data_IF_585691128940
#
_entry.id   IF_585691128940
#
_cell.length_a   1.000
_cell.length_b   1.000
_cell.length_c   1.000
_cell.angle_alpha   90.00
_cell.angle_beta   90.00
_cell.angle_gamma   90.00
#
_symmetry.space_group_name_H-M   'P 1'
#
loop_
_entity.id
_entity.type
_entity.pdbx_description
1 polymer ?
#
# COMPACT_ATOMS: atom_id res chain seq x y z
N UNK A 1 -1.13 11.77 5.52
CA UNK A 1 -0.33 11.71 7.08
C UNK A 1 0.58 10.57 6.39
N UNK A 2 1.65 10.17 6.59
CA UNK A 2 2.58 9.28 6.05
C UNK A 2 2.94 8.47 7.52
N UNK A 3 3.11 7.08 7.77
CA UNK A 3 3.73 6.28 9.03
C UNK A 3 4.55 5.67 8.37
N UNK A 4 5.53 5.99 9.88
CA UNK A 4 7.06 5.27 9.40
C UNK A 4 7.25 3.98 10.12
N UNK A 5 7.97 2.79 10.08
CA UNK A 5 8.53 1.68 10.70
C UNK A 5 8.49 1.67 12.02
N UNK A 6 9.17 3.11 12.28
CA UNK A 6 8.89 3.25 13.85
C UNK A 6 8.09 4.14 14.34
N UNK A 7 7.00 3.93 13.98
CA UNK A 7 5.15 4.48 14.48
C UNK A 7 5.61 5.88 14.09
N UNK A 8 6.49 6.64 13.75
CA UNK A 8 6.42 8.29 13.36
C UNK A 8 5.24 8.66 12.80
N UNK A 9 4.73 9.21 13.16
CA UNK A 9 3.72 10.11 12.13
C UNK A 9 3.93 11.22 11.52
N UNK A 10 3.84 11.62 10.15
CA UNK A 10 4.00 12.88 9.23
C UNK A 10 3.13 13.65 8.69
N UNK A 11 2.45 14.39 8.79
CA UNK A 11 1.53 14.90 8.27
C UNK A 11 1.98 15.95 7.33
N UNK A 12 1.68 16.06 6.19
CA UNK A 12 1.81 16.99 4.67
C UNK A 12 0.38 17.32 4.19
N UNK A 13 0.88 18.48 3.51
CA UNK A 13 -0.20 19.23 2.84
C UNK A 13 0.12 19.08 1.22
N UNK A 14 0.47 18.52 0.54
CA UNK A 14 0.08 17.77 -0.69
C UNK A 14 -0.43 16.59 -0.66
N UNK A 15 -1.36 16.78 -1.72
CA UNK A 15 -2.25 15.44 -2.35
C UNK A 15 -1.74 14.15 -2.62
N UNK A 16 -1.88 13.30 -3.09
CA UNK A 16 -1.53 11.99 -2.80
C UNK A 16 -1.62 11.65 -4.63
N UNK A 17 -2.08 12.50 -5.08
CA UNK A 17 -1.60 12.02 -6.82
C UNK A 17 -0.37 13.21 -6.79
N UNK A 18 0.65 13.93 -5.93
CA UNK A 18 1.97 14.43 -6.18
C UNK A 18 2.24 13.09 -5.80
N UNK A 19 1.97 12.70 -4.80
CA UNK A 19 3.00 11.08 -4.23
C UNK A 19 3.48 10.20 -5.08
N UNK A 20 1.99 9.54 -5.52
CA UNK A 20 1.74 8.96 -7.29
C UNK A 20 2.40 9.12 -8.04
N UNK A 21 2.33 10.16 -8.19
CA UNK A 21 3.54 10.76 -9.39
C UNK A 21 4.78 10.98 -9.17
N UNK A 22 5.29 11.34 -7.82
CA UNK A 22 6.68 11.18 -7.48
C UNK A 22 7.26 9.72 -7.38
N UNK A 23 6.52 8.63 -6.88
CA UNK A 23 6.53 7.36 -5.91
C UNK A 23 6.35 6.37 -7.40
N UNK A 24 5.68 6.89 -8.62
CA UNK A 24 5.54 6.43 -9.89
C UNK A 24 6.75 5.08 -10.90
N UNK A 25 7.76 6.15 -10.77
CA UNK A 25 8.99 4.76 -11.17
C UNK A 25 9.69 4.47 -9.90
N UNK A 26 9.47 4.62 -8.58
CA UNK A 26 9.98 4.02 -7.79
C UNK A 26 9.36 2.75 -6.94
N UNK A 27 9.86 1.35 -7.33
CA UNK A 27 9.54 -0.03 -6.70
C UNK A 27 10.26 0.24 -5.10
N UNK A 28 9.25 0.31 -4.05
CA UNK A 28 8.07 -0.75 -4.04
C UNK A 28 7.08 -0.03 -4.00
N UNK A 29 6.73 1.40 -4.40
CA UNK A 29 5.02 1.93 -3.68
C UNK A 29 4.15 1.38 -5.15
N UNK A 30 2.76 1.52 -4.02
CA UNK A 30 1.68 0.86 -4.78
C UNK A 30 0.30 1.42 -4.26
N UNK A 31 -0.51 2.34 -5.08
CA UNK A 31 -1.50 2.97 -4.48
C UNK A 31 -2.93 1.69 -4.61
N UNK A 32 -3.06 1.17 -3.83
CA UNK A 32 -4.15 0.09 -3.45
C UNK A 32 -5.11 0.84 -3.17
N UNK A 33 -6.05 2.09 -2.58
CA UNK A 33 -6.57 2.66 -2.64
C UNK A 33 -6.83 3.85 -3.12
N UNK A 34 -7.80 4.72 -2.94
CA UNK A 34 -8.03 6.31 -3.54
C UNK A 34 -7.17 6.95 -2.87
N UNK A 35 -7.10 6.67 -1.60
CA UNK A 35 -6.56 7.35 -0.25
C UNK A 35 -5.09 6.77 0.24
N UNK A 36 -4.74 5.71 -0.23
CA UNK A 36 -3.71 5.39 0.39
C UNK A 36 -2.77 4.41 -0.95
N UNK A 37 -1.23 4.90 -0.51
CA UNK A 37 -0.11 4.44 -0.94
C UNK A 37 0.39 3.70 0.20
N UNK A 38 1.18 2.56 -0.12
CA UNK A 38 1.30 1.67 0.75
C UNK A 38 2.92 1.34 -0.05
N UNK A 39 4.09 0.72 0.79
CA UNK A 39 5.12 0.12 0.25
C UNK A 39 5.01 -1.66 0.26
N UNK A 40 5.13 -2.10 -0.84
CA UNK A 40 5.02 -3.59 -1.16
C UNK A 40 5.38 -4.29 -0.53
N UNK A 41 6.63 -4.31 -0.01
CA UNK A 41 7.61 -4.94 0.51
C UNK A 41 7.57 -5.14 1.65
N UNK A 42 6.66 -4.09 2.53
CA UNK A 42 6.44 -4.33 4.01
C UNK A 42 4.56 -5.31 4.06
N UNK A 43 4.08 -5.52 3.15
CA UNK A 43 2.92 -6.22 2.88
C UNK A 43 3.23 -7.96 4.12
N UNK A 44 2.83 -8.16 4.62
CA UNK A 44 2.04 -9.32 5.72
C UNK A 44 1.46 -10.57 4.72
N UNK A 45 0.39 -9.56 4.60
CA UNK A 45 -0.69 -10.49 4.19
C UNK A 45 -1.59 -9.92 3.47
N UNK A 46 -2.75 -10.13 2.54
CA UNK A 46 -3.40 -9.60 2.09
C UNK A 46 -4.72 -10.78 2.38
N UNK A 47 -5.65 -10.46 3.11
CA UNK A 47 -6.78 -10.84 3.49
C UNK A 47 -8.39 -10.58 2.08
N UNK A 48 -8.95 -11.71 1.60
CA UNK A 48 -9.95 -11.18 0.78
C UNK A 48 -11.24 -10.84 1.62
N UNK A 49 -11.16 -11.09 2.59
CA UNK A 49 -12.43 -11.14 3.52
C UNK A 49 -12.87 -9.27 3.74
N UNK A 50 -14.31 -9.29 3.66
CA UNK A 50 -14.60 -8.09 4.05
C UNK A 50 -14.47 -6.35 2.76
N UNK A 51 -14.35 -7.25 1.99
CA UNK A 51 -13.59 -6.25 0.59
C UNK A 51 -12.54 -5.48 0.12
N UNK A 52 -11.67 -6.76 1.04
CA UNK A 52 -10.32 -6.93 0.50
C UNK A 52 -9.27 -5.78 1.39
N UNK A 53 -8.42 -6.69 2.11
CA UNK A 53 -7.59 -5.32 3.12
C UNK A 53 -6.10 -5.98 2.95
N UNK A 54 -5.22 -5.60 2.58
CA UNK A 54 -3.59 -5.67 3.68
C UNK A 54 -3.45 -5.40 4.82
N UNK A 55 -2.85 -6.37 5.44
CA UNK A 55 -2.29 -5.84 6.58
C UNK A 55 -0.55 -5.72 6.53
N UNK A 56 -0.05 -4.41 6.88
CA UNK A 56 1.67 -4.05 6.91
C UNK A 56 2.16 -5.00 8.09
N UNK A 57 3.22 -4.96 7.91
CA UNK A 57 4.18 -5.77 9.53
C UNK A 57 4.05 -4.11 10.50
N UNK A 58 3.72 -3.31 10.61
CA UNK A 58 3.44 -2.80 11.71
C UNK A 58 1.87 -3.15 12.17
N UNK A 59 1.21 -3.99 12.02
CA UNK A 59 0.09 -4.49 12.24
C UNK A 59 -1.06 -3.28 11.62
N UNK A 60 -0.89 -2.41 10.64
CA UNK A 60 -1.84 -1.56 10.12
C UNK A 60 -2.45 -2.76 8.89
N UNK A 61 -4.02 -2.49 9.30
CA UNK A 61 -4.96 -2.82 8.19
C UNK A 61 -5.52 -1.74 7.73
N UNK A 62 -5.09 -1.84 5.68
CA UNK A 62 -5.50 -0.88 5.02
C UNK A 62 -6.88 -1.85 3.99
N UNK A 63 -7.47 -1.20 3.30
CA UNK A 63 -8.57 -1.66 2.55
C UNK A 63 -7.77 -1.38 1.08
N UNK A 64 -8.26 -2.21 0.10
CA UNK A 64 -7.77 -2.11 -0.79
C UNK A 64 -9.27 -2.11 -1.79
N UNK A 65 -8.65 -1.03 -3.52
CA UNK A 65 -9.84 -0.95 -4.11
C UNK A 65 -9.95 -2.18 -4.90
N UNK A 66 -11.32 -2.78 -5.14
CA UNK A 66 -11.94 -4.10 -5.67
C UNK A 66 -10.77 -4.46 -7.06
N UNK A 67 -10.82 -2.85 -8.08
CA UNK A 67 -10.24 -3.17 -9.49
C UNK A 67 -8.07 -3.01 -9.01
N UNK A 68 -8.27 -2.91 -7.81
CA UNK A 68 -6.55 -3.23 -7.84
C UNK A 68 -6.32 -4.33 -6.81
N UNK A 69 -7.04 -5.25 -6.32
CA UNK A 69 -7.02 -6.65 -5.55
C UNK A 69 -5.52 -7.53 -6.85
N UNK A 70 -6.38 -7.44 -8.23
CA UNK A 70 -5.90 -8.16 -8.86
C UNK A 70 -4.35 -7.82 -9.64
N UNK A 71 -4.03 -6.71 -9.09
CA UNK A 71 -2.30 -5.93 -9.40
C UNK A 71 -1.53 -6.28 -8.35
N UNK A 72 -2.11 -6.04 -7.24
CA UNK A 72 -2.03 -6.12 -5.81
C UNK A 72 -1.45 -7.56 -5.98
N UNK A 73 -2.41 -8.59 -6.10
CA UNK A 73 -2.10 -10.04 -5.92
C UNK A 73 -0.63 -10.02 -6.82
N UNK A 74 -0.87 -9.67 -7.93
CA UNK A 74 0.35 -10.19 -9.28
C UNK A 74 1.27 -10.02 -8.69
N UNK A 75 1.81 -8.34 -8.01
CA UNK A 75 2.74 -8.28 -7.15
C UNK A 75 3.49 -9.92 -6.01
N UNK A 76 2.40 -9.42 -5.15
CA UNK A 76 3.03 -11.16 -4.64
C UNK A 76 3.18 -11.80 -4.98
N UNK A 77 3.31 -12.81 -6.43
CA UNK A 77 3.64 -13.89 -6.78
C UNK A 77 4.80 -13.42 -7.63
N UNK A 78 5.63 -12.02 -7.83
CA UNK A 78 6.31 -11.93 -8.07
C UNK A 78 7.64 -11.64 -6.87
N UNK A 79 7.14 -11.51 -5.37
CA UNK A 79 8.19 -11.53 -4.45
C UNK A 79 8.28 -12.59 -4.14
N UNK A 80 7.82 -13.66 -4.23
CA UNK A 80 8.29 -15.62 -4.00
C UNK A 80 8.94 -16.21 -4.93
N UNK A 81 9.73 -15.54 -5.79
CA UNK A 81 10.95 -16.46 -6.61
C UNK A 81 12.38 -15.72 -6.12
#
# INVERSE_FOLDING_TARGET
MIVLLSGKKIVTSRFLKNFEESLKEHSPFFRCHKSYIINTEYIVSYSKSDGGTVTLQNQIEIPVSGNKVEELLALFIRVIR
#
